data_IF_451558845175
#
_entry.id   IF_451558845175
#
_cell.length_a   1.000
_cell.length_b   1.000
_cell.length_c   1.000
_cell.angle_alpha   90.00
_cell.angle_beta   90.00
_cell.angle_gamma   90.00
#
_symmetry.space_group_name_H-M   'P 1'
#
loop_
_entity.id
_entity.type
_entity.pdbx_description
1 polymer ?
#
# COMPACT_ATOMS: atom_id res chain seq x y z
N UNK A 1 38.21 -19.01 9.64
CA UNK A 1 37.41 -19.31 8.98
C UNK A 1 36.42 -18.56 8.39
N UNK A 2 36.69 -16.90 7.76
CA UNK A 2 35.94 -15.71 7.52
C UNK A 2 34.77 -16.23 6.60
N UNK A 3 34.50 -17.14 5.39
CA UNK A 3 33.26 -17.23 4.81
C UNK A 3 32.16 -17.76 5.48
N UNK A 4 32.45 -18.42 6.93
CA UNK A 4 31.48 -18.96 7.78
C UNK A 4 30.72 -17.38 7.63
N UNK A 5 31.45 -16.51 8.47
CA UNK A 5 30.43 -15.11 8.82
C UNK A 5 30.09 -14.72 8.03
N UNK A 6 30.37 -14.60 6.58
CA UNK A 6 29.82 -14.18 5.69
C UNK A 6 28.56 -14.74 5.24
N UNK A 7 28.62 -16.11 5.44
CA UNK A 7 27.38 -17.15 5.66
C UNK A 7 25.80 -16.64 6.56
N UNK A 8 26.48 -16.35 7.37
CA UNK A 8 25.73 -16.26 8.54
C UNK A 8 24.79 -14.52 8.26
N UNK A 9 25.61 -13.74 7.74
CA UNK A 9 25.42 -12.28 7.43
C UNK A 9 23.86 -12.31 6.26
N UNK A 10 24.19 -13.09 5.43
CA UNK A 10 22.98 -13.42 3.99
C UNK A 10 21.86 -14.44 5.03
N UNK A 11 22.27 -14.91 6.22
CA UNK A 11 20.92 -15.79 6.90
C UNK A 11 20.46 -15.28 8.02
N UNK A 12 20.63 -14.15 7.90
CA UNK A 12 20.40 -12.91 9.30
C UNK A 12 19.24 -12.24 8.26
N UNK A 13 19.80 -11.75 6.96
CA UNK A 13 18.94 -10.88 5.98
C UNK A 13 17.68 -11.65 5.63
N UNK A 14 17.84 -12.97 5.55
CA UNK A 14 16.63 -13.87 5.09
C UNK A 14 15.67 -14.19 6.13
N UNK A 15 15.95 -14.18 7.41
CA UNK A 15 15.20 -14.28 8.39
C UNK A 15 14.28 -12.52 8.92
N UNK A 16 14.50 -11.47 7.99
CA UNK A 16 13.71 -10.60 8.42
C UNK A 16 12.69 -10.21 6.89
N UNK A 17 11.68 -11.21 6.90
CA UNK A 17 10.58 -11.18 6.10
C UNK A 17 9.22 -11.31 6.64
N UNK A 18 8.53 -10.20 6.61
CA UNK A 18 7.03 -10.03 7.56
C UNK A 18 5.97 -9.63 6.36
N UNK A 19 5.07 -10.31 6.59
CA UNK A 19 3.77 -10.18 5.48
C UNK A 19 3.09 -8.71 5.97
N UNK A 20 2.23 -8.35 5.15
CA UNK A 20 2.04 -6.86 5.85
C UNK A 20 0.46 -7.32 4.76
N UNK A 21 -0.39 -7.16 5.66
CA UNK A 21 -1.83 -7.68 5.28
C UNK A 21 -2.77 -5.87 4.99
N UNK A 22 -3.07 -5.80 4.07
CA UNK A 22 -4.05 -4.72 4.03
C UNK A 22 -5.48 -5.10 4.33
N UNK A 23 -6.57 -4.74 4.73
CA UNK A 23 -8.11 -4.48 5.11
C UNK A 23 -8.60 -3.29 4.64
N UNK A 24 -8.68 -3.46 2.93
CA UNK A 24 -9.40 -2.15 2.37
C UNK A 24 -10.92 -1.72 2.59
N UNK A 25 -10.98 -1.32 3.78
CA UNK A 25 -12.76 -1.10 4.08
C UNK A 25 -13.44 0.08 3.37
N UNK A 26 -14.92 -0.10 3.82
CA UNK A 26 -15.58 0.96 2.98
C UNK A 26 -15.74 0.98 1.49
N UNK A 27 -15.52 -0.04 0.78
CA UNK A 27 -15.84 -0.65 -0.76
C UNK A 27 -17.20 -0.76 -0.97
N UNK A 28 -17.52 0.40 -2.00
CA UNK A 28 -19.08 0.64 -2.30
C UNK A 28 -19.54 -0.32 -2.67
N UNK A 29 -18.56 -0.99 -3.70
CA UNK A 29 -19.82 -1.83 -4.53
C UNK A 29 -18.68 -3.02 -4.91
N UNK A 30 -19.50 -4.26 -5.86
CA UNK A 30 -18.06 -5.21 -6.28
C UNK A 30 -17.81 -4.80 -7.91
N UNK A 31 -17.95 -4.15 -8.34
CA UNK A 31 -17.36 -3.45 -9.41
C UNK A 31 -15.90 -2.95 -9.38
N UNK A 32 -15.29 -3.23 -10.54
CA UNK A 32 -14.09 -3.25 -10.83
C UNK A 32 -12.64 -3.68 -9.95
N UNK A 33 -11.92 -3.29 -9.67
CA UNK A 33 -10.79 -3.52 -8.91
C UNK A 33 -10.66 -2.66 -7.64
N UNK A 34 -10.24 -3.18 -6.80
CA UNK A 34 -8.83 -2.70 -5.78
C UNK A 34 -7.79 -2.57 -5.88
N UNK A 35 -6.71 -1.28 -6.12
CA UNK A 35 -5.57 -1.22 -6.08
C UNK A 35 -4.81 -1.10 -4.84
N UNK A 36 -3.57 -1.51 -4.63
CA UNK A 36 -2.95 -0.97 -3.62
C UNK A 36 -1.30 -0.72 -3.79
N UNK A 37 -1.07 0.09 -3.39
CA UNK A 37 0.28 0.28 -3.73
C UNK A 37 1.07 0.67 -2.64
N UNK A 38 2.59 -0.10 -2.14
CA UNK A 38 3.09 -0.11 -1.21
C UNK A 38 4.28 0.98 -1.48
N UNK A 39 4.84 1.79 -0.58
CA UNK A 39 5.74 2.36 -0.85
C UNK A 39 6.76 2.85 0.18
N UNK A 40 8.35 3.10 -0.50
CA UNK A 40 9.09 3.00 0.69
C UNK A 40 9.14 4.54 0.31
N UNK A 41 9.92 5.13 1.40
CA UNK A 41 10.92 6.04 1.90
C UNK A 41 11.53 6.77 0.80
N UNK A 42 12.45 6.13 -0.04
CA UNK A 42 12.83 6.02 -1.26
C UNK A 42 12.35 6.34 -2.08
N UNK A 43 10.92 6.17 -2.35
CA UNK A 43 10.10 5.95 -3.91
C UNK A 43 9.13 7.45 -3.70
N UNK A 44 8.99 7.46 -5.25
CA UNK A 44 8.11 8.65 -5.46
C UNK A 44 6.61 8.67 -5.03
N UNK A 45 6.40 9.10 -3.76
CA UNK A 45 5.06 9.07 -2.90
C UNK A 45 4.14 10.00 -3.55
N UNK A 46 3.20 9.75 -3.83
CA UNK A 46 2.64 8.51 -3.73
C UNK A 46 1.98 8.11 -5.35
N UNK A 47 3.26 8.36 -6.18
CA UNK A 47 3.25 8.20 -7.70
C UNK A 47 2.77 6.83 -8.07
N UNK A 48 1.35 6.63 -8.79
CA UNK A 48 1.25 5.51 -9.67
C UNK A 48 2.45 5.24 -10.81
N UNK A 49 2.64 3.78 -10.34
CA UNK A 49 3.54 3.44 -11.10
C UNK A 49 5.33 3.57 -10.48
N UNK A 50 5.22 3.84 -9.33
CA UNK A 50 6.49 4.79 -9.21
C UNK A 50 6.48 3.60 -7.54
N UNK A 51 5.44 3.09 -7.28
CA UNK A 51 5.44 2.07 -5.96
C UNK A 51 6.38 0.98 -6.10
N UNK A 52 6.86 0.48 -5.19
CA UNK A 52 7.97 -0.73 -4.84
C UNK A 52 7.22 -1.99 -5.16
N UNK A 53 5.86 -1.72 -4.60
CA UNK A 53 4.94 -3.14 -4.99
C UNK A 53 3.76 -2.80 -5.48
N UNK A 54 2.89 -3.43 -6.02
CA UNK A 54 1.47 -3.12 -6.22
C UNK A 54 0.68 -4.35 -6.53
N UNK A 55 -0.52 -4.40 -5.67
CA UNK A 55 -1.47 -5.07 -6.27
C UNK A 55 -2.75 -5.08 -6.60
N UNK A 56 -3.32 -5.42 -7.63
CA UNK A 56 -4.71 -5.45 -8.18
C UNK A 56 -5.57 -6.35 -7.78
N UNK A 57 -6.69 -6.19 -7.21
CA UNK A 57 -7.59 -7.23 -6.72
C UNK A 57 -9.05 -7.22 -7.09
N UNK A 58 -9.81 -8.01 -7.38
CA UNK A 58 -11.29 -8.03 -7.59
C UNK A 58 -12.05 -7.11 -5.98
N UNK A 59 -12.86 -5.71 -6.69
CA UNK A 59 -13.10 -5.51 -5.69
C UNK A 59 -14.07 -5.75 -4.84
N UNK A 60 -14.40 -6.20 -3.67
CA UNK A 60 -15.50 -6.70 -2.47
C UNK A 60 -15.97 -5.85 -1.72
N UNK A 61 -17.26 -5.58 -1.95
CA UNK A 61 -17.97 -4.43 -1.09
C UNK A 61 -18.19 -4.68 0.46
N UNK A 62 -17.83 -4.00 0.74
CA UNK A 62 -17.57 -3.89 2.32
C UNK A 62 -15.59 -3.56 2.71
N UNK A 63 -15.06 -4.69 2.49
CA UNK A 63 -14.28 -5.13 2.75
C UNK A 63 -13.30 -6.22 1.42
N UNK A 64 -12.09 -5.28 1.13
CA UNK A 64 -11.37 -6.15 0.23
C UNK A 64 -10.02 -6.33 1.06
N UNK A 65 -9.34 -7.60 0.82
CA UNK A 65 -8.12 -7.96 1.42
C UNK A 65 -6.56 -8.36 0.46
N UNK A 66 -5.59 -7.22 0.54
CA UNK A 66 -4.72 -7.84 0.03
C UNK A 66 -3.78 -8.08 1.02
N UNK A 67 -2.77 -8.96 0.69
CA UNK A 67 -1.45 -9.37 1.41
C UNK A 67 -0.31 -9.05 0.40
N UNK A 68 0.71 -8.55 1.14
CA UNK A 68 2.08 -8.27 0.87
C UNK A 68 3.18 -9.39 1.56
N UNK A 69 3.32 -10.32 1.13
CA UNK A 69 4.73 -11.14 1.74
C UNK A 69 6.08 -10.93 1.40
N UNK A 70 6.83 -11.13 2.49
CA UNK A 70 8.34 -11.53 2.10
C UNK A 70 8.99 -10.09 1.94
N UNK A 71 8.25 -8.83 3.14
CA UNK A 71 8.71 -7.76 3.04
C UNK A 71 9.97 -7.29 4.04
N UNK A 72 11.12 -6.74 3.96
CA UNK A 72 12.01 -6.68 4.65
C UNK A 72 11.21 -5.92 5.99
N UNK A 73 11.52 -5.45 6.93
CA UNK A 73 11.52 -4.79 8.42
C UNK A 73 11.80 -3.84 7.64
N UNK A 74 10.89 -2.36 7.80
CA UNK A 74 11.16 -1.04 7.42
C UNK A 74 10.00 0.24 7.21
N UNK A 75 10.49 1.03 7.00
CA UNK A 75 8.97 1.80 6.83
C UNK A 75 8.40 2.11 5.52
N UNK A 76 7.02 2.07 5.46
CA UNK A 76 6.22 1.95 4.52
C UNK A 76 5.01 2.87 4.42
N UNK A 77 4.47 3.01 3.45
CA UNK A 77 3.00 3.79 3.34
C UNK A 77 2.59 2.87 2.24
N UNK A 78 0.93 3.15 2.19
CA UNK A 78 0.09 2.52 1.69
C UNK A 78 -0.91 3.46 1.10
N UNK A 79 -1.07 3.37 -0.44
CA UNK A 79 -1.96 4.33 -1.22
C UNK A 79 -2.93 3.65 -1.79
N UNK A 80 -4.50 3.44 -1.72
CA UNK A 80 -5.10 2.78 -2.24
C UNK A 80 -6.56 3.65 -3.15
N UNK A 81 -6.83 2.66 -4.05
CA UNK A 81 -8.21 2.95 -4.59
C UNK A 81 -9.26 2.33 -5.52
N UNK A 82 -10.48 2.39 -5.68
CA UNK A 82 -11.41 1.65 -5.91
C UNK A 82 -11.79 2.32 -7.06
N UNK A 83 -10.59 0.93 -8.54
CA UNK A 83 -11.01 1.49 -9.99
C UNK A 83 -12.01 0.72 -10.63
N UNK A 84 -13.02 1.28 -10.48
CA UNK A 84 -14.52 0.95 -10.62
C UNK A 84 -14.86 0.20 -12.22
N UNK A 85 -13.72 1.57 -12.93
CA UNK A 85 -13.65 1.00 -14.57
C UNK A 85 -12.92 0.25 -15.06
N UNK A 86 -11.76 -0.36 -14.15
CA UNK A 86 -10.69 -0.95 -14.50
C UNK A 86 -9.99 -0.36 -15.60
N UNK A 87 -9.51 1.04 -15.20
CA UNK A 87 -8.70 1.87 -16.11
C UNK A 87 -6.96 1.91 -15.74
N UNK A 88 -7.24 1.33 -14.73
CA UNK A 88 -5.53 0.94 -13.46
C UNK A 88 -5.19 3.15 -13.77
N UNK A 89 -6.13 4.03 -13.49
CA UNK A 89 -5.61 5.28 -12.86
C UNK A 89 -6.88 5.49 -11.75
N UNK A 90 -6.50 6.57 -11.12
CA UNK A 90 -7.46 7.27 -10.11
C UNK A 90 -8.06 8.37 -11.29
N UNK A 91 -9.46 8.02 -11.38
CA UNK A 91 -10.04 9.32 -12.19
C UNK A 91 -10.45 10.12 -11.57
N UNK A 92 -10.42 11.77 -12.00
CA UNK A 92 -10.35 13.02 -11.68
C UNK A 92 -11.25 13.90 -12.23
N UNK A 93 -11.92 14.95 -11.74
CA UNK A 93 -12.55 15.95 -12.51
C UNK A 93 -12.23 16.93 -13.27
N UNK A 94 -12.46 17.96 -13.67
CA UNK A 94 -11.45 19.04 -14.25
C UNK A 94 -10.52 19.79 -13.30
N UNK A 95 -10.83 19.88 -12.17
CA UNK A 95 -9.94 20.70 -11.39
C UNK A 95 -9.00 19.71 -10.54
N UNK A 96 -8.73 18.49 -11.27
CA UNK A 96 -7.81 17.39 -10.95
C UNK A 96 -8.02 16.60 -9.46
N UNK A 97 -9.17 17.12 -8.88
CA UNK A 97 -9.82 15.78 -7.55
C UNK A 97 -10.29 14.77 -8.33
N UNK A 98 -9.93 13.66 -7.24
CA UNK A 98 -10.51 12.11 -7.29
C UNK A 98 -11.97 12.26 -7.52
N UNK A 99 -12.91 11.57 -8.41
CA UNK A 99 -13.94 10.65 -8.32
C UNK A 99 -13.88 9.59 -8.42
N UNK A 100 -13.26 8.76 -8.25
CA UNK A 100 -13.26 7.75 -7.27
C UNK A 100 -12.54 7.57 -6.11
N UNK A 101 -13.12 6.55 -4.84
CA UNK A 101 -12.53 6.67 -3.67
C UNK A 101 -11.63 6.12 -3.29
N UNK A 102 -10.67 7.05 -2.51
CA UNK A 102 -9.29 6.42 -2.38
C UNK A 102 -9.25 6.29 -0.90
N UNK A 103 -7.85 5.84 -0.17
CA UNK A 103 -7.48 6.24 0.88
C UNK A 103 -5.79 6.06 1.06
N UNK A 104 -5.43 6.05 2.16
CA UNK A 104 -3.73 6.08 2.39
C UNK A 104 -3.75 5.58 3.58
N UNK A 105 -2.59 4.65 4.22
CA UNK A 105 -2.67 4.37 5.39
C UNK A 105 -2.73 5.20 6.52
N UNK A 106 -2.71 4.62 7.93
CA UNK A 106 -3.33 5.54 8.91
C UNK A 106 -4.03 6.39 8.66
N UNK A 107 -5.00 6.06 8.21
CA UNK A 107 -5.95 7.06 7.38
C UNK A 107 -5.80 8.53 7.01
N UNK A 108 -4.51 8.94 6.73
CA UNK A 108 -4.35 10.02 6.52
C UNK A 108 -4.93 10.97 5.41
N UNK A 109 -4.89 12.54 5.24
CA UNK A 109 -5.75 12.84 4.62
C UNK A 109 -4.89 14.44 3.94
N UNK A 110 -4.78 14.89 3.38
CA UNK A 110 -4.64 16.19 3.00
C UNK A 110 -5.61 16.95 2.36
N UNK A 111 -5.83 18.39 2.36
CA UNK A 111 -7.18 19.02 2.05
C UNK A 111 -6.83 19.13 0.47
N UNK A 112 -6.16 19.38 -0.36
CA UNK A 112 -5.74 19.16 -1.74
C UNK A 112 -4.77 18.70 -2.06
N UNK A 113 -4.26 17.87 -1.74
CA UNK A 113 -3.18 17.12 -2.34
C UNK A 113 -3.23 15.23 -1.52
N UNK A 114 -2.09 14.64 -2.17
CA UNK A 114 -1.93 13.28 -0.87
C UNK A 114 -1.29 14.15 0.32
N UNK A 115 -1.34 13.46 1.06
CA UNK A 115 -0.85 13.10 2.55
C UNK A 115 1.04 13.21 2.66
N UNK A 116 1.56 13.76 3.00
CA UNK A 116 2.98 13.39 3.34
C UNK A 116 3.39 11.75 3.78
N UNK A 117 4.17 11.57 3.15
CA UNK A 117 4.73 9.80 3.20
C UNK A 117 5.08 9.99 4.86
N UNK A 118 5.39 10.82 5.45
CA UNK A 118 5.68 10.59 7.16
C UNK A 118 3.93 10.86 8.09
N UNK A 119 3.33 11.02 7.53
CA UNK A 119 1.53 10.73 7.84
C UNK A 119 0.90 9.55 7.79
N UNK A 120 1.81 8.91 6.79
CA UNK A 120 1.15 7.18 6.39
C UNK A 120 1.88 6.71 6.73
N UNK A 121 3.15 6.99 7.41
CA UNK A 121 3.83 5.81 7.36
C UNK A 121 3.45 4.83 8.70
N UNK A 122 4.08 3.63 8.36
CA UNK A 122 3.88 2.14 9.12
C UNK A 122 5.12 1.65 8.91
N UNK A 123 5.44 1.28 10.32
CA UNK A 123 6.85 0.68 10.97
C UNK A 123 6.37 -0.49 10.72
N UNK A 124 7.17 -1.69 9.49
CA UNK A 124 7.33 -3.17 10.02
C UNK A 124 7.83 -3.51 10.92
N UNK A 125 7.65 -4.20 11.60
CA UNK A 125 9.04 -5.27 11.80
C UNK A 125 8.36 -6.65 12.85
N UNK A 126 7.52 -6.92 12.57
CA UNK A 126 6.60 -7.70 12.61
C UNK A 126 5.22 -8.10 11.30
N UNK A 127 4.76 -9.43 11.17
CA UNK A 127 3.82 -9.25 10.22
C UNK A 127 2.59 -9.17 10.90
N UNK A 128 1.66 -7.89 10.23
CA UNK A 128 0.72 -7.08 10.80
C UNK A 128 -0.42 -6.98 9.92
N UNK A 129 -2.05 -6.76 10.07
CA UNK A 129 -2.53 -6.18 9.68
C UNK A 129 -2.92 -4.76 9.91
N UNK A 130 -3.05 -4.07 8.62
CA UNK A 130 -3.62 -3.18 8.72
C UNK A 130 -4.75 -2.13 8.13
N UNK A 131 -6.00 -1.41 8.99
CA UNK A 131 -7.13 -1.24 7.89
C UNK A 131 -6.72 0.50 7.26
N UNK A 132 -7.02 0.03 6.17
CA UNK A 132 -7.25 1.15 5.59
C UNK A 132 -8.83 1.84 4.88
N UNK A 133 -9.58 3.36 5.22
CA UNK A 133 -10.82 3.18 5.22
C UNK A 133 -10.78 4.37 4.37
N UNK A 134 -11.65 3.73 2.96
CA UNK A 134 -12.17 4.46 1.27
C UNK A 134 -12.96 5.43 2.06
N UNK A 135 -12.94 6.83 0.96
CA UNK A 135 -14.05 7.84 1.34
C UNK A 135 -13.09 8.85 -0.20
#
# INVERSE_FOLDING_TARGET
MSYVIAFLGLFLSALNNYSLTVEVKNVPNNKGTVYVGLFRPQDEWPTYGKQYKGKVVSAIKGKTVVTFAGLPAGKYALAVYHDENKNNKLDKNLVGMPTEIYGFSNNARATFSAPDFSDAQISLSKSITHSIMLK
#
